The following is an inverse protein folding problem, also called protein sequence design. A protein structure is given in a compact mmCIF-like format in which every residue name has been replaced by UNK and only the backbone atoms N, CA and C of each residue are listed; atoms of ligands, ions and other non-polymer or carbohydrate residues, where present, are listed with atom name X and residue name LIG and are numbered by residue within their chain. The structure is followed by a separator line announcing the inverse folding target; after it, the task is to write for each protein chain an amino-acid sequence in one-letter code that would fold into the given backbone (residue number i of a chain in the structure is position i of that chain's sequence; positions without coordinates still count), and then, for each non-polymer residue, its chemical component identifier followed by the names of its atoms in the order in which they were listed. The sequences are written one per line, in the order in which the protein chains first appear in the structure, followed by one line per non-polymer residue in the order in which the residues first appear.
data_IF_798928860309
#
_entry.id   IF_798928860309
#
_cell.length_a   1.000
_cell.length_b   1.000
_cell.length_c   1.000
_cell.angle_alpha   90.00
_cell.angle_beta   90.00
_cell.angle_gamma   90.00
#
_symmetry.space_group_name_H-M   'P 1'
#
loop_
_entity.id
_entity.type
_entity.pdbx_description
1 polymer ?
#
# COMPACT_ATOMS: atom_id res chain seq x y z
N UNK A 1 -8.93 20.46 -12.39
CA UNK A 1 -9.53 20.19 -11.56
C UNK A 1 -9.38 18.83 -11.57
N UNK A 2 -9.99 18.23 -11.65
CA UNK A 2 -9.77 16.37 -12.26
C UNK A 2 -8.78 15.70 -12.33
N UNK A 3 -7.59 16.20 -13.04
CA UNK A 3 -6.59 15.97 -13.45
C UNK A 3 -5.73 15.72 -12.49
N UNK A 4 -5.48 16.86 -10.76
CA UNK A 4 -4.91 16.44 -10.05
C UNK A 4 -5.26 15.05 -9.26
N UNK A 5 -6.35 15.05 -9.00
CA UNK A 5 -7.43 13.95 -8.47
C UNK A 5 -6.56 12.70 -9.50
N UNK A 6 -7.28 12.86 -10.65
CA UNK A 6 -7.00 11.31 -11.24
C UNK A 6 -5.62 11.13 -10.95
N UNK A 7 -4.58 12.10 -11.19
CA UNK A 7 -2.86 11.32 -11.02
C UNK A 7 -2.64 11.00 -9.65
N UNK A 8 -3.40 11.49 -8.59
CA UNK A 8 -3.25 10.69 -7.17
C UNK A 8 -3.85 9.68 -6.80
N UNK A 9 -5.31 9.42 -7.81
CA UNK A 9 -5.64 8.08 -7.51
C UNK A 9 -4.86 7.15 -8.65
N UNK A 10 -4.35 7.05 -9.35
CA UNK A 10 -3.33 6.84 -10.17
C UNK A 10 -2.47 5.89 -9.70
N UNK A 11 -1.78 6.72 -8.92
CA UNK A 11 -0.31 6.58 -7.94
C UNK A 11 -0.54 5.38 -6.96
N UNK A 12 -2.06 5.79 -6.37
CA UNK A 12 -2.35 4.85 -5.61
C UNK A 12 -2.34 3.87 -5.83
N UNK A 13 -3.21 3.29 -6.84
CA UNK A 13 -3.50 2.35 -8.03
C UNK A 13 -2.49 1.75 -8.04
N UNK A 14 -1.40 2.02 -8.32
CA UNK A 14 -0.43 1.33 -8.48
C UNK A 14 0.20 0.63 -7.23
N UNK A 15 0.47 1.45 -6.43
CA UNK A 15 0.77 0.87 -5.11
C UNK A 15 0.16 0.05 -4.24
N UNK A 16 -1.31 -0.01 -4.60
CA UNK A 16 -2.15 -1.08 -4.19
C UNK A 16 -1.66 -2.47 -4.90
N UNK A 17 -1.76 -2.22 -6.63
CA UNK A 17 -1.12 -3.38 -7.22
C UNK A 17 0.45 -4.10 -6.55
N UNK A 18 1.18 -3.02 -6.19
CA UNK A 18 2.53 -3.50 -5.95
C UNK A 18 2.30 -4.42 -4.93
N UNK A 19 1.55 -3.68 -3.44
CA UNK A 19 1.13 -4.68 -2.54
C UNK A 19 0.54 -5.59 -2.56
N UNK A 20 -0.56 -5.88 -3.70
CA UNK A 20 -0.75 -7.17 -3.77
C UNK A 20 -0.18 -7.99 -4.38
N UNK A 21 1.09 -7.92 -4.87
CA UNK A 21 1.95 -8.56 -5.36
C UNK A 21 2.85 -8.68 -4.42
N UNK A 22 3.24 -8.31 -3.61
CA UNK A 22 4.15 -8.10 -2.56
C UNK A 22 3.70 -8.81 -1.31
N UNK A 23 1.99 -8.71 -0.85
CA UNK A 23 1.74 -9.18 0.49
C UNK A 23 1.92 -10.77 0.62
N UNK A 24 1.59 -11.45 -0.88
CA UNK A 24 1.37 -12.96 -0.79
C UNK A 24 2.41 -14.11 -0.66
N UNK A 25 3.67 -12.92 -0.45
CA UNK A 25 4.84 -13.72 -0.25
C UNK A 25 5.32 -13.42 1.16
N UNK A 26 4.90 -12.37 2.10
CA UNK A 26 5.03 -11.87 3.32
C UNK A 26 3.89 -12.84 4.46
N UNK A 27 5.22 -13.40 5.51
CA UNK A 27 4.62 -13.45 6.63
C UNK A 27 3.86 -12.64 7.56
N UNK A 28 3.83 -11.64 8.07
CA UNK A 28 3.74 -10.90 8.57
C UNK A 28 3.45 -9.25 8.08
N UNK A 29 2.68 -8.55 8.73
CA UNK A 29 2.57 -7.41 7.91
C UNK A 29 3.90 -6.27 8.52
N UNK A 30 4.43 -6.87 9.52
CA UNK A 30 5.92 -5.97 9.53
C UNK A 30 7.08 -6.17 8.07
N UNK A 31 7.22 -7.58 7.54
CA UNK A 31 7.49 -7.85 6.49
C UNK A 31 7.15 -6.64 5.58
N UNK A 32 5.75 -6.95 5.33
CA UNK A 32 5.30 -6.56 4.02
C UNK A 32 5.62 -4.80 3.91
N UNK A 33 5.40 -3.96 5.29
CA UNK A 33 6.09 -2.34 5.41
C UNK A 33 7.34 -2.71 5.14
N UNK A 34 8.12 -3.36 5.34
CA UNK A 34 10.04 -3.60 5.04
C UNK A 34 9.98 -3.28 3.43
N UNK A 35 9.01 -4.48 3.35
CA UNK A 35 8.94 -4.79 1.79
C UNK A 35 8.62 -3.48 0.96
N UNK A 36 7.50 -2.77 1.05
CA UNK A 36 7.16 -1.75 0.81
C UNK A 36 7.97 -0.27 0.45
N UNK A 37 8.96 -0.36 1.97
CA UNK A 37 9.79 0.61 1.96
C UNK A 37 10.56 1.06 0.35
N UNK A 38 11.19 0.03 -0.40
CA UNK A 38 11.56 0.16 -1.76
C UNK A 38 10.76 1.18 -2.79
N UNK A 39 9.64 1.33 -2.14
CA UNK A 39 8.51 1.25 -3.20
C UNK A 39 8.05 2.74 -2.57
N UNK A 40 8.58 3.58 -1.85
CA UNK A 40 7.71 4.49 -1.30
C UNK A 40 7.31 5.71 -1.59
N UNK A 41 8.61 5.82 -2.68
CA UNK A 41 8.15 6.63 -3.94
C UNK A 41 7.44 6.88 -4.73
N UNK A 42 6.50 5.77 -4.60
CA UNK A 42 5.44 5.52 -6.09
C UNK A 42 4.63 6.49 -5.08
N UNK A 43 3.88 6.57 -3.69
CA UNK A 43 3.21 7.51 -3.46
C UNK A 43 3.64 8.52 -2.30
N UNK A 44 4.70 9.40 -3.12
CA UNK A 44 5.12 10.14 -2.30
C UNK A 44 4.36 11.42 -1.85
N UNK A 45 3.17 11.62 -1.68
CA UNK A 45 2.30 12.90 -1.47
C UNK A 45 1.13 12.05 -0.36
N UNK A 46 1.64 11.01 0.05
CA UNK A 46 1.27 10.30 1.47
C UNK A 46 2.06 10.81 2.77
N UNK A 47 1.64 10.40 3.49
CA UNK A 47 2.98 10.72 4.97
C UNK A 47 3.15 9.09 4.94
N UNK A 48 4.08 8.85 6.17
CA UNK A 48 4.62 7.89 6.88
C UNK A 48 3.38 6.96 7.41
N UNK A 49 2.68 7.87 7.59
CA UNK A 49 1.22 7.41 8.81
C UNK A 49 0.48 7.15 7.68
N UNK A 50 -0.05 8.07 6.87
CA UNK A 50 -1.02 6.90 5.90
C UNK A 50 -0.37 5.77 4.61
N UNK A 51 0.84 5.50 4.58
CA UNK A 51 1.08 4.33 4.39
C UNK A 51 0.90 3.20 4.80
N UNK A 52 1.42 3.47 6.22
CA UNK A 52 1.12 2.40 7.37
C UNK A 52 -0.21 2.38 7.24
N UNK A 53 -0.93 2.95 7.68
CA UNK A 53 -2.32 2.74 7.27
C UNK A 53 -2.90 1.74 6.01
N UNK A 54 -2.45 2.63 4.67
CA UNK A 54 -2.93 1.73 3.76
C UNK A 54 -2.24 -0.22 4.04
N UNK A 55 -0.96 0.04 4.37
CA UNK A 55 -0.64 -1.33 4.07
C UNK A 55 -1.27 -2.44 5.34
N UNK A 56 -1.61 -2.11 6.77
CA UNK A 56 -2.18 -2.79 7.68
C UNK A 56 -3.39 -3.01 6.87
N UNK A 57 -4.53 -1.62 6.28
CA UNK A 57 -5.50 -2.21 5.76
C UNK A 57 -5.67 -3.26 4.59
N UNK A 58 -4.87 -3.46 3.90
CA UNK A 58 -4.33 -4.25 2.62
C UNK A 58 -3.80 -5.80 3.17
N UNK A 59 -3.07 -5.62 4.39
CA UNK A 59 -3.03 -6.75 5.17
C UNK A 59 -4.38 -7.69 5.35
N UNK A 60 -4.98 -6.54 6.30
CA UNK A 60 -6.49 -7.49 6.52
C UNK A 60 -7.03 -7.91 5.56
N UNK A 61 -7.06 -7.07 4.82
CA UNK A 61 -7.73 -7.75 3.38
C UNK A 61 -7.39 -8.58 2.58
N UNK A 62 -6.58 -8.99 2.70
CA UNK A 62 -6.00 -9.63 1.86
C UNK A 62 -6.08 -11.00 2.35
N UNK A 63 -5.61 -11.15 3.34
CA UNK A 63 -5.47 -12.23 4.61
C UNK A 63 -6.70 -12.61 5.56
N UNK A 64 -7.35 -11.40 5.47
CA UNK A 64 -9.07 -11.99 5.61
C UNK A 64 -8.54 -11.56 6.94
N UNK A 65 -9.09 -11.01 7.55
CA UNK A 65 -9.16 -10.52 8.98
C UNK A 65 -10.67 -11.55 9.28
N UNK A 66 -10.52 -12.58 9.35
CA UNK A 66 -11.00 -13.74 9.63
C UNK A 66 -11.19 -13.44 11.16
N UNK A 67 -11.73 -13.27 12.50
CA UNK A 67 -12.06 -13.18 13.52
C UNK A 67 -11.81 -14.90 13.89
#
# INVERSE_FOLDING_TARGET
MGKVKALGMELEERYYERINREIGGCVCVEELQKQMLDHRNMVPHLTDKEVDEILIEAWQEFWGDYP
#
